data_IF_256408676304
#
_entry.id   IF_256408676304
#
_cell.length_a   1.000
_cell.length_b   1.000
_cell.length_c   1.000
_cell.angle_alpha   90.00
_cell.angle_beta   90.00
_cell.angle_gamma   90.00
#
_symmetry.space_group_name_H-M   'P 1'
#
loop_
_entity.id
_entity.type
_entity.pdbx_description
1 polymer ?
#
# COMPACT_ATOMS: atom_id res chain seq x y z
N UNK A 1 -32.24 22.10 1.03
CA UNK A 1 -30.84 22.04 0.81
C UNK A 1 -30.21 20.89 1.87
N UNK A 2 -29.87 19.37 1.31
CA UNK A 2 -29.66 18.06 2.32
C UNK A 2 -28.81 17.11 0.95
N UNK A 3 -29.27 17.03 -0.41
CA UNK A 3 -28.71 15.75 -1.05
C UNK A 3 -27.13 15.80 -1.32
N UNK A 4 -26.67 17.21 -1.34
CA UNK A 4 -25.14 16.79 -1.49
C UNK A 4 -24.03 16.61 -0.36
N UNK A 5 -24.92 17.08 1.21
CA UNK A 5 -23.81 16.38 2.01
C UNK A 5 -23.50 15.14 2.02
N UNK A 6 -24.98 13.83 1.54
CA UNK A 6 -24.50 12.95 1.98
C UNK A 6 -24.01 12.20 0.86
N UNK A 7 -23.63 12.51 -0.48
CA UNK A 7 -22.79 12.45 -1.32
C UNK A 7 -21.64 12.17 -0.83
N UNK A 8 -21.28 13.61 -0.69
CA UNK A 8 -20.11 14.17 -0.20
C UNK A 8 -18.94 13.68 0.73
N UNK A 9 -20.04 12.78 1.77
CA UNK A 9 -19.31 12.29 2.60
C UNK A 9 -19.71 10.73 2.95
N UNK A 10 -19.95 9.72 2.17
CA UNK A 10 -20.34 8.72 1.62
C UNK A 10 -18.69 8.93 0.43
N UNK A 11 -17.97 9.58 -0.05
CA UNK A 11 -17.20 9.48 -1.28
C UNK A 11 -16.13 9.61 -0.33
N UNK A 12 -16.29 10.76 1.03
CA UNK A 12 -15.18 10.87 1.83
C UNK A 12 -15.14 9.21 2.49
N UNK A 13 -16.24 8.52 3.16
CA UNK A 13 -15.85 7.53 3.89
C UNK A 13 -15.42 6.19 2.76
N UNK A 14 -15.34 6.63 1.45
CA UNK A 14 -15.34 5.36 0.67
C UNK A 14 -13.49 5.63 0.52
N UNK A 15 -12.92 7.07 -0.23
CA UNK A 15 -11.94 7.64 -0.04
C UNK A 15 -11.08 7.15 1.38
N UNK A 16 -11.34 7.17 2.58
CA UNK A 16 -10.80 6.69 3.80
C UNK A 16 -10.37 5.38 3.35
N UNK A 17 -11.78 4.57 3.26
CA UNK A 17 -11.31 2.72 3.42
C UNK A 17 -10.84 2.48 1.86
N UNK A 18 -10.41 3.20 0.98
CA UNK A 18 -9.78 2.98 0.03
C UNK A 18 -7.95 3.33 0.33
N UNK A 19 -8.22 4.32 0.69
CA UNK A 19 -6.35 4.56 1.06
C UNK A 19 -6.06 4.20 2.48
N UNK A 20 -6.61 3.11 3.35
CA UNK A 20 -6.20 2.47 4.57
C UNK A 20 -6.11 0.68 3.53
N UNK A 21 -6.99 0.68 2.68
CA UNK A 21 -6.93 -0.71 1.94
C UNK A 21 -5.53 -0.66 1.65
N UNK A 22 -5.28 0.17 0.45
CA UNK A 22 -3.92 0.51 -0.18
C UNK A 22 -2.56 0.59 0.80
N UNK A 23 -2.34 0.99 1.79
CA UNK A 23 -1.64 1.25 2.98
C UNK A 23 -1.34 -0.15 3.57
N UNK A 24 -2.20 -1.17 3.45
CA UNK A 24 -2.37 -2.38 4.30
C UNK A 24 -1.45 -3.48 3.27
N UNK A 25 -2.36 -3.34 1.66
CA UNK A 25 -1.70 -3.96 0.77
C UNK A 25 -0.23 -3.77 0.87
N UNK A 26 0.35 -2.38 1.08
CA UNK A 26 1.74 -1.85 0.85
C UNK A 26 2.62 -2.86 1.92
N UNK A 27 2.12 -2.28 2.88
CA UNK A 27 2.21 -3.43 4.00
C UNK A 27 2.52 -4.66 3.95
N UNK A 28 1.89 -5.71 3.68
CA UNK A 28 2.21 -7.24 3.15
C UNK A 28 2.80 -7.60 2.28
N UNK A 29 2.86 -6.55 1.21
CA UNK A 29 3.33 -6.80 0.24
C UNK A 29 5.06 -6.61 1.11
N UNK A 30 5.55 -5.40 1.61
CA UNK A 30 6.89 -5.41 2.15
C UNK A 30 7.32 -6.45 2.87
N UNK A 31 6.40 -6.47 4.18
CA UNK A 31 6.44 -7.40 4.57
C UNK A 31 7.33 -8.90 4.04
N UNK A 32 6.02 -9.27 3.29
CA UNK A 32 6.58 -11.14 2.69
C UNK A 32 7.74 -10.85 1.82
N UNK A 33 7.91 -9.64 1.45
CA UNK A 33 9.52 -9.66 0.64
C UNK A 33 10.63 -9.35 1.32
N UNK A 34 10.39 -8.65 2.36
CA UNK A 34 11.11 -9.33 3.91
C UNK A 34 11.77 -10.50 4.21
N UNK A 35 10.56 -11.12 4.27
CA UNK A 35 10.41 -12.35 4.69
C UNK A 35 11.20 -13.62 4.09
N UNK A 36 11.20 -13.33 2.72
CA UNK A 36 11.28 -14.30 1.32
C UNK A 36 12.51 -13.69 1.07
N UNK A 37 14.14 -14.38 1.01
CA UNK A 37 15.26 -13.17 0.65
C UNK A 37 15.09 -12.87 -0.88
N UNK A 38 15.21 -11.53 -0.88
CA UNK A 38 14.60 -10.50 -2.27
C UNK A 38 15.05 -11.47 -3.39
N UNK A 39 14.61 -12.26 -4.17
CA UNK A 39 14.65 -12.77 -5.14
C UNK A 39 13.74 -12.27 -6.39
N UNK A 40 14.10 -11.44 -7.10
CA UNK A 40 13.29 -10.42 -7.81
C UNK A 40 12.04 -11.94 -8.58
N UNK A 41 12.92 -12.88 -8.47
CA UNK A 41 11.65 -13.72 -9.34
C UNK A 41 10.37 -13.60 -8.39
N UNK A 42 10.89 -14.07 -7.18
CA UNK A 42 9.10 -14.49 -6.13
C UNK A 42 8.76 -13.11 -5.53
N UNK A 43 9.04 -11.80 -5.68
CA UNK A 43 8.56 -10.62 -5.50
C UNK A 43 7.57 -10.69 -7.01
N UNK A 44 7.83 -10.98 -8.44
CA UNK A 44 7.24 -10.89 -9.20
C UNK A 44 6.02 -11.73 -9.20
N UNK A 45 6.54 -12.93 -8.91
CA UNK A 45 5.36 -14.32 -8.70
C UNK A 45 4.10 -13.68 -7.48
N UNK A 46 4.74 -13.15 -6.72
CA UNK A 46 3.74 -12.89 -5.24
C UNK A 46 3.10 -11.69 -5.88
N UNK A 47 3.72 -10.42 -6.17
CA UNK A 47 2.56 -9.29 -6.94
C UNK A 47 1.85 -10.48 -7.78
N UNK A 48 2.12 -10.83 -8.78
CA UNK A 48 0.75 -11.52 -9.69
C UNK A 48 -0.16 -12.30 -9.41
N UNK A 49 0.54 -13.09 -8.22
CA UNK A 49 -0.70 -13.46 -7.35
C UNK A 49 -1.79 -12.96 -6.51
N UNK A 50 -1.43 -11.70 -5.94
CA UNK A 50 -1.97 -11.03 -5.02
C UNK A 50 -3.01 -10.04 -6.30
N UNK A 51 -2.37 -9.67 -7.47
CA UNK A 51 -3.21 -8.87 -8.60
C UNK A 51 -4.54 -9.86 -9.12
N UNK A 52 -4.27 -11.09 -9.32
CA UNK A 52 -5.20 -12.11 -9.50
C UNK A 52 -6.39 -11.97 -8.42
N UNK A 53 -5.97 -12.70 -7.34
CA UNK A 53 -7.18 -12.44 -5.77
C UNK A 53 -7.50 -11.38 -5.69
N UNK A 54 -6.73 -9.87 -6.02
CA UNK A 54 -7.87 -8.59 -5.58
C UNK A 54 -8.45 -8.40 -6.88
N UNK A 55 -8.23 -8.73 -8.12
CA UNK A 55 -8.99 -8.53 -8.91
C UNK A 55 -10.19 -9.50 -9.34
N UNK A 56 -9.97 -10.53 -8.64
CA UNK A 56 -11.05 -11.42 -8.61
C UNK A 56 -12.03 -11.12 -7.34
N UNK A 57 -11.56 -10.63 -6.34
CA UNK A 57 -12.85 -10.55 -5.13
C UNK A 57 -13.69 -9.09 -4.65
N UNK A 58 -12.38 -7.94 -5.42
CA UNK A 58 -12.45 -6.25 -5.50
C UNK A 58 -13.05 -5.73 -7.07
N UNK A 59 -12.88 -6.51 -8.08
CA UNK A 59 -13.31 -6.23 -9.67
C UNK A 59 -11.73 -5.23 -10.06
N UNK A 60 -11.91 -4.71 -11.29
CA UNK A 60 -10.87 -4.44 -11.80
C UNK A 60 -10.02 -2.88 -11.04
N UNK A 61 -9.00 -3.20 -11.56
CA UNK A 61 -8.09 -1.72 -10.88
C UNK A 61 -6.79 -2.22 -10.09
N UNK A 62 -6.60 -3.54 -9.37
CA UNK A 62 -5.70 -3.94 -9.07
C UNK A 62 -4.66 -4.69 -10.02
N UNK A 63 -4.03 -4.20 -11.06
CA UNK A 63 -3.08 -4.81 -11.36
C UNK A 63 -1.94 -5.13 -10.70
N UNK A 64 -0.44 -5.26 -11.35
CA UNK A 64 0.58 -5.25 -10.73
C UNK A 64 1.04 -4.49 -10.14
N UNK A 65 1.11 -3.08 -11.45
CA UNK A 65 1.58 -1.75 -11.45
C UNK A 65 0.93 -0.69 -9.95
N UNK A 66 -0.61 -1.36 -10.11
CA UNK A 66 -1.40 -0.80 -8.51
C UNK A 66 -0.73 -1.00 -7.45
N UNK A 67 -0.49 -2.26 -7.18
CA UNK A 67 0.26 -3.21 -6.17
C UNK A 67 1.93 -2.63 -6.05
N UNK A 68 2.21 -2.16 -6.94
CA UNK A 68 3.75 -1.42 -6.85
C UNK A 68 3.72 0.23 -6.34
N UNK A 69 2.59 0.84 -6.91
CA UNK A 69 2.20 1.72 -5.61
C UNK A 69 1.85 1.40 -4.52
N UNK A 70 0.72 0.68 -4.31
CA UNK A 70 0.57 0.64 -2.80
C UNK A 70 1.95 0.30 -1.77
N UNK A 71 3.04 -0.75 -2.54
CA UNK A 71 4.07 -0.89 -2.17
C UNK A 71 5.27 0.29 -1.42
N UNK A 72 5.12 1.19 -2.62
CA UNK A 72 5.81 2.37 -2.60
C UNK A 72 5.20 3.40 -1.50
N UNK A 73 3.80 3.45 -1.77
CA UNK A 73 2.93 4.28 -0.54
C UNK A 73 3.39 3.76 0.65
N UNK A 74 3.73 2.38 0.88
CA UNK A 74 3.52 2.18 2.33
C UNK A 74 5.22 2.31 2.96
N UNK A 75 6.06 1.97 2.18
CA UNK A 75 7.22 2.46 2.27
C UNK A 75 7.67 3.67 2.37
N UNK A 76 7.35 4.58 1.52
CA UNK A 76 7.49 6.18 1.99
C UNK A 76 6.68 6.32 3.39
N UNK A 77 5.43 6.09 3.99
CA UNK A 77 4.71 6.57 5.05
C UNK A 77 4.41 5.34 5.92
N UNK A 78 5.65 4.84 6.22
CA UNK A 78 5.70 3.39 7.23
C UNK A 78 6.65 4.38 8.37
N UNK A 79 6.13 4.71 9.29
CA UNK A 79 7.36 4.93 10.52
C UNK A 79 8.42 4.58 10.41
N UNK A 80 8.98 3.27 9.97
CA UNK A 80 10.14 2.83 10.44
C UNK A 80 11.34 3.17 9.29
N UNK A 81 11.02 4.17 8.19
CA UNK A 81 11.45 4.81 7.69
C UNK A 81 11.75 5.87 7.69
N UNK A 82 10.85 7.28 7.99
CA UNK A 82 10.99 8.79 8.55
C UNK A 82 11.68 8.29 9.86
N UNK A 83 11.49 7.60 10.98
CA UNK A 83 12.74 7.52 11.99
C UNK A 83 14.25 6.98 11.83
N UNK A 84 14.61 5.95 10.56
CA UNK A 84 15.95 5.56 10.53
C UNK A 84 16.84 6.70 9.42
N UNK A 85 16.66 7.35 8.57
CA UNK A 85 17.11 8.31 7.78
C UNK A 85 17.40 9.80 8.63
N UNK A 86 15.97 10.06 9.37
CA UNK A 86 16.50 11.32 10.27
C UNK A 86 17.41 10.95 11.76
N UNK A 87 17.35 9.87 12.19
CA UNK A 87 18.14 9.47 13.33
C UNK A 87 19.39 9.17 13.06
N UNK A 88 19.67 8.85 11.84
CA UNK A 88 21.48 8.36 11.46
C UNK A 88 21.85 9.88 11.20
N UNK A 89 21.63 10.60 10.72
CA UNK A 89 22.20 11.94 10.72
C UNK A 89 22.58 12.82 12.10
N UNK A 90 21.30 12.90 13.17
CA UNK A 90 21.45 13.41 13.97
C UNK A 90 22.34 13.33 15.28
N UNK A 91 23.05 11.42 15.15
CA UNK A 91 23.64 11.28 15.47
C UNK A 91 25.40 11.38 15.40
N UNK A 92 25.46 12.19 14.55
CA UNK A 92 26.82 12.70 13.77
C UNK A 92 27.53 14.57 13.90
N UNK A 93 26.44 14.71 14.74
CA UNK A 93 26.48 16.05 15.77
C UNK A 93 27.60 16.31 16.58
#
# INVERSE_FOLDING_TARGET
>A
MSKFKARANVARAVNITEVITKYEIGRIIVNVVQEGEERATYGKQLLKGVSEVLTERLGDGWSVETLKRCRKFFTIYSVKQIGATVLTEFKKR
#
